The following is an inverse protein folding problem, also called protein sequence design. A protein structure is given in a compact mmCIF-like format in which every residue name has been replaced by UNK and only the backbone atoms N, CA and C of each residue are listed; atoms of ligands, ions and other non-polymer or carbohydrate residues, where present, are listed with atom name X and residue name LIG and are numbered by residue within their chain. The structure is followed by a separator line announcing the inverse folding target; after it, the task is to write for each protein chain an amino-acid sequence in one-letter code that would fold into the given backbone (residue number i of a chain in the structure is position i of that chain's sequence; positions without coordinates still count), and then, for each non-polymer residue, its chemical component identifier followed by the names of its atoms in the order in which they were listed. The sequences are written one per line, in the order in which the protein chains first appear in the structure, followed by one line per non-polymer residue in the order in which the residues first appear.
data_IF_630178071298
#
_entry.id   IF_630178071298
#
_cell.length_a   1.000
_cell.length_b   1.000
_cell.length_c   1.000
_cell.angle_alpha   90.00
_cell.angle_beta   90.00
_cell.angle_gamma   90.00
#
_symmetry.space_group_name_H-M   'P 1'
#
loop_
_entity.id
_entity.type
_entity.pdbx_description
1 polymer ?
#
# COMPACT_ATOMS: atom_id res chain seq x y z
N UNK A 1 6.18 -32.33 -35.15
CA UNK A 1 6.88 -31.29 -34.30
C UNK A 1 5.96 -29.55 -33.76
N UNK A 2 4.88 -29.59 -33.17
CA UNK A 2 4.65 -28.52 -32.38
C UNK A 2 5.34 -27.44 -32.19
N UNK A 3 5.56 -25.90 -32.44
CA UNK A 3 5.70 -25.23 -31.82
C UNK A 3 4.61 -24.48 -32.41
N UNK A 4 3.96 -24.00 -31.19
CA UNK A 4 2.87 -22.88 -31.08
C UNK A 4 3.42 -21.46 -30.84
N UNK A 5 2.71 -20.91 -31.35
CA UNK A 5 2.45 -19.51 -31.03
C UNK A 5 2.38 -19.05 -29.52
N UNK A 6 3.76 -17.97 -29.15
CA UNK A 6 3.11 -17.51 -27.67
C UNK A 6 3.43 -15.90 -27.92
N UNK A 7 2.04 -15.60 -27.24
CA UNK A 7 2.28 -13.84 -26.66
C UNK A 7 3.62 -12.93 -26.77
N UNK A 8 3.11 -11.94 -27.19
CA UNK A 8 3.59 -10.60 -26.96
C UNK A 8 3.18 -10.24 -25.69
N UNK A 9 2.92 -10.34 -24.62
CA UNK A 9 3.11 -9.91 -23.41
C UNK A 9 4.04 -8.82 -22.89
N UNK A 10 4.24 -7.59 -24.06
CA UNK A 10 4.57 -6.44 -23.30
C UNK A 10 4.41 -6.20 -21.74
N UNK A 11 5.34 -6.85 -21.21
CA UNK A 11 5.93 -6.25 -19.96
C UNK A 11 6.08 -5.02 -19.43
N UNK A 12 5.64 -4.10 -19.49
CA UNK A 12 5.46 -2.70 -19.18
C UNK A 12 6.68 -2.33 -17.80
N UNK A 13 7.77 -2.51 -18.04
CA UNK A 13 8.58 -2.29 -16.93
C UNK A 13 8.60 -1.30 -16.17
N UNK A 14 7.60 -1.39 -15.14
CA UNK A 14 7.44 -0.30 -14.08
C UNK A 14 8.74 0.17 -13.24
N UNK A 15 9.29 1.48 -13.49
CA UNK A 15 9.93 1.83 -12.35
C UNK A 15 10.10 1.70 -11.09
N UNK A 16 11.24 1.40 -10.57
CA UNK A 16 11.29 1.31 -9.56
C UNK A 16 10.76 2.66 -8.38
N UNK A 17 10.51 3.09 -8.78
CA UNK A 17 9.90 4.20 -7.87
C UNK A 17 8.19 4.44 -7.52
N UNK A 18 7.85 3.30 -8.17
CA UNK A 18 6.26 3.38 -7.68
C UNK A 18 5.89 2.93 -6.18
N UNK A 19 6.26 3.93 -5.56
CA UNK A 19 5.85 4.12 -4.28
C UNK A 19 4.12 3.70 -4.04
N UNK A 20 3.67 3.16 -3.40
CA UNK A 20 2.36 3.37 -3.78
C UNK A 20 1.53 4.39 -2.75
N UNK A 21 0.59 4.99 -2.84
CA UNK A 21 0.11 5.91 -2.35
C UNK A 21 -1.45 6.44 -2.41
N UNK A 22 -1.67 6.33 -1.07
CA UNK A 22 -2.99 6.66 -0.41
C UNK A 22 -4.13 6.01 -1.45
N UNK A 23 -4.76 4.41 -0.89
CA UNK A 23 -6.14 4.39 -1.23
C UNK A 23 -7.07 5.53 -0.92
N UNK A 24 -7.67 6.49 -1.84
CA UNK A 24 -8.87 6.54 -1.38
C UNK A 24 -10.43 5.30 -0.96
N UNK A 25 -10.90 5.32 0.09
CA UNK A 25 -11.97 4.40 0.63
C UNK A 25 -13.35 4.77 -0.19
N UNK A 26 -13.01 6.13 -0.89
CA UNK A 26 -14.64 6.30 -1.35
C UNK A 26 -14.80 5.46 -2.59
N UNK A 27 -16.14 4.60 -2.58
CA UNK A 27 -16.50 4.08 -4.24
C UNK A 27 -15.92 4.85 -5.12
N UNK A 28 -15.07 4.34 -6.14
CA UNK A 28 -14.96 4.94 -7.12
C UNK A 28 -15.47 3.41 -8.28
N UNK A 29 -16.86 3.83 -8.61
CA UNK A 29 -17.29 2.70 -9.56
C UNK A 29 -16.33 2.50 -10.94
N UNK A 30 -15.93 1.00 -10.06
CA UNK A 30 -15.33 0.44 -11.95
C UNK A 30 -13.70 0.78 -12.11
N UNK A 31 -13.23 1.29 -11.45
CA UNK A 31 -11.33 1.42 -12.06
C UNK A 31 -10.77 0.55 -11.26
N UNK A 32 -10.25 0.59 -12.02
CA UNK A 32 -8.93 -0.51 -11.53
C UNK A 32 -8.11 -0.28 -10.78
N UNK A 33 -7.11 -1.29 -9.61
CA UNK A 33 -6.32 -0.89 -8.67
C UNK A 33 -5.09 -0.16 -8.92
N UNK A 34 -5.59 1.01 -9.92
CA UNK A 34 -3.97 1.98 -9.79
C UNK A 34 -3.81 2.37 -9.06
N UNK A 35 -2.25 3.01 -8.96
CA UNK A 35 -1.86 3.70 -7.90
C UNK A 35 -2.71 5.30 -8.22
N UNK A 36 -3.03 5.43 -6.65
CA UNK A 36 -3.61 6.70 -6.42
C UNK A 36 -3.27 8.20 -6.03
N UNK A 37 -2.27 8.41 -6.77
CA UNK A 37 -1.80 9.78 -6.80
C UNK A 37 -2.73 11.29 -6.37
N UNK A 38 -3.36 11.13 -5.12
CA UNK A 38 -4.12 12.31 -4.70
C UNK A 38 -3.51 13.31 -4.03
N UNK A 39 -2.74 13.46 -3.76
CA UNK A 39 -1.75 14.24 -2.57
C UNK A 39 -0.02 13.88 -3.15
N UNK A 40 0.00 15.37 -3.45
CA UNK A 40 1.69 16.00 -3.76
C UNK A 40 2.59 15.39 -2.51
N UNK A 41 3.13 14.54 -2.80
CA UNK A 41 3.67 14.13 -1.11
C UNK A 41 5.22 14.18 -0.91
N UNK A 42 5.93 15.37 -2.56
CA UNK A 42 7.00 16.27 -2.31
C UNK A 42 6.59 17.24 -1.25
N UNK A 43 5.38 18.18 -1.75
CA UNK A 43 4.43 18.68 -1.06
C UNK A 43 4.48 18.45 0.49
N UNK A 44 4.23 17.55 1.27
CA UNK A 44 4.35 16.92 2.22
C UNK A 44 5.43 16.92 3.20
N UNK A 45 6.40 16.67 2.06
CA UNK A 45 7.83 16.33 2.61
C UNK A 45 8.38 17.82 2.88
N UNK A 46 8.14 18.47 1.85
CA UNK A 46 8.57 19.69 1.94
C UNK A 46 8.24 21.02 2.89
N UNK A 47 6.81 20.71 3.52
CA UNK A 47 5.64 21.81 4.66
C UNK A 47 6.56 20.78 5.86
N UNK A 48 6.43 19.60 6.09
CA UNK A 48 6.85 18.94 7.28
C UNK A 48 8.03 18.41 7.22
N UNK A 49 9.04 18.79 6.95
CA UNK A 49 10.56 18.13 6.45
C UNK A 49 11.12 17.00 6.77
N UNK A 50 9.93 15.92 7.01
CA UNK A 50 9.70 14.60 7.15
C UNK A 50 9.76 14.24 8.07
N UNK A 51 9.31 15.12 9.73
CA UNK A 51 8.61 14.79 10.62
C UNK A 51 7.33 14.75 10.95
N UNK A 52 6.65 14.17 11.86
CA UNK A 52 5.41 14.22 12.22
C UNK A 52 4.98 15.47 12.85
N UNK A 53 4.09 15.74 12.23
CA UNK A 53 2.75 16.98 13.10
C UNK A 53 1.27 16.39 13.39
N UNK A 54 1.16 17.05 14.05
CA UNK A 54 -0.48 16.62 14.51
C UNK A 54 -1.65 17.99 14.22
N UNK A 55 -0.65 18.90 13.24
CA UNK A 55 -1.86 20.06 13.25
C UNK A 55 -2.36 19.79 11.74
N UNK A 56 -3.24 20.13 11.29
CA UNK A 56 -3.75 19.79 9.77
C UNK A 56 -2.78 20.65 8.44
N UNK A 57 -3.08 20.09 7.44
CA UNK A 57 -1.74 20.15 6.00
C UNK A 57 -2.94 21.04 5.46
N UNK A 58 -2.48 22.09 4.85
CA UNK A 58 -2.83 22.22 3.40
C UNK A 58 -1.91 22.32 2.30
N UNK A 59 -2.44 20.43 1.51
CA UNK A 59 -1.78 19.93 0.47
C UNK A 59 -2.15 20.54 -1.06
N UNK A 60 -0.93 20.39 -2.00
CA UNK A 60 -1.66 20.48 -3.33
C UNK A 60 -2.63 18.76 -3.72
N UNK A 61 -3.15 19.39 -4.65
CA UNK A 61 -4.02 17.98 -4.92
C UNK A 61 -3.29 17.69 -6.59
N UNK A 62 -3.09 16.06 -6.74
CA UNK A 62 -2.38 16.58 -7.75
C UNK A 62 -3.54 15.84 -9.09
N UNK A 63 -4.93 15.63 -9.08
CA UNK A 63 -6.01 15.60 -9.51
C UNK A 63 -5.88 14.83 -10.91
N UNK A 64 -5.27 12.93 -10.10
CA UNK A 64 -4.97 12.37 -11.05
C UNK A 64 -3.65 12.21 -11.56
N UNK A 65 -2.80 12.95 -12.00
CA UNK A 65 -2.10 13.04 -12.41
C UNK A 65 -0.68 12.53 -11.46
N UNK A 66 -0.01 12.12 -12.35
CA UNK A 66 2.15 11.81 -11.97
C UNK A 66 2.48 13.35 -11.39
N UNK A 67 2.99 13.02 -10.77
CA UNK A 67 3.71 14.41 -10.00
C UNK A 67 5.28 15.05 -10.80
N UNK A 68 5.82 13.85 -11.46
CA UNK A 68 7.35 13.93 -11.98
C UNK A 68 6.69 14.24 -13.39
N UNK A 69 6.05 13.50 -14.31
CA UNK A 69 6.04 13.49 -15.77
C UNK A 69 4.33 14.86 -16.20
N UNK A 70 3.49 15.11 -15.32
CA UNK A 70 2.36 15.85 -15.28
C UNK A 70 1.18 14.76 -16.20
N UNK A 71 1.82 13.68 -16.46
CA UNK A 71 0.17 12.96 -17.30
C UNK A 71 -0.63 12.45 -16.45
N UNK A 72 -1.55 12.32 -16.92
CA UNK A 72 -2.82 11.98 -16.10
C UNK A 72 -3.09 10.40 -15.89
N UNK A 73 -2.52 9.78 -15.06
CA UNK A 73 -2.66 8.43 -14.30
C UNK A 73 -3.83 8.09 -13.69
N UNK A 74 -4.33 8.21 -13.23
CA UNK A 74 -5.86 8.30 -12.68
C UNK A 74 -7.05 8.90 -13.25
N UNK A 75 -8.10 8.26 -13.80
CA UNK A 75 -9.07 9.01 -14.68
C UNK A 75 -10.18 9.06 -13.60
N UNK A 76 -11.04 10.03 -13.83
CA UNK A 76 -11.75 10.66 -13.21
C UNK A 76 -12.10 11.40 -11.66
N UNK A 77 -10.44 11.87 -11.60
CA UNK A 77 -10.40 12.48 -10.17
C UNK A 77 -9.93 13.61 -10.80
N UNK A 78 -10.45 15.02 -9.70
CA UNK A 78 -9.89 16.24 -9.92
C UNK A 78 -11.07 17.26 -9.71
N UNK A 79 -10.90 18.53 -8.60
CA UNK A 79 -11.55 19.50 -8.44
C UNK A 79 -12.41 18.79 -6.99
N UNK A 80 -13.65 18.74 -6.57
CA UNK A 80 -13.99 18.89 -5.17
C UNK A 80 -13.40 20.00 -4.07
N UNK A 81 -14.59 20.02 -2.36
CA UNK A 81 -13.67 20.64 -1.92
C UNK A 81 -12.70 20.68 -1.06
N UNK A 82 -12.00 22.10 -0.87
CA UNK A 82 -10.90 21.91 -0.24
C UNK A 82 -11.23 21.48 1.18
N UNK A 83 -10.26 20.43 1.82
CA UNK A 83 -10.04 20.10 3.23
C UNK A 83 -8.49 19.88 3.32
N UNK A 84 -8.23 19.64 4.65
CA UNK A 84 -6.91 19.80 5.29
C UNK A 84 -6.54 17.90 5.39
N UNK A 85 -5.13 18.04 5.37
CA UNK A 85 -4.13 16.31 4.86
C UNK A 85 -4.49 16.20 6.59
N UNK A 86 -4.90 15.20 7.41
CA UNK A 86 -4.03 14.84 8.61
C UNK A 86 -3.17 13.66 8.65
N UNK A 87 -2.25 13.98 9.15
CA UNK A 87 -1.15 12.77 9.49
C UNK A 87 -1.35 11.97 10.51
N UNK A 88 -1.94 10.57 9.70
CA UNK A 88 -2.32 9.56 10.64
C UNK A 88 -1.02 8.46 10.71
N UNK A 89 -0.91 8.04 12.32
CA UNK A 89 -0.04 6.82 12.55
C UNK A 89 -0.26 5.44 12.45
N UNK A 90 0.07 5.19 11.89
CA UNK A 90 -0.65 3.76 11.72
C UNK A 90 0.13 2.81 12.15
N UNK A 91 1.24 3.11 12.74
CA UNK A 91 2.34 2.34 13.76
C UNK A 91 2.25 2.22 15.07
N UNK A 92 1.47 1.71 15.58
CA UNK A 92 1.62 1.59 17.35
C UNK A 92 2.36 0.78 17.90
N UNK A 93 3.85 1.34 18.05
CA UNK A 93 4.67 0.79 18.85
C UNK A 93 3.93 1.56 20.19
N UNK A 94 4.86 0.06 21.43
CA UNK A 94 5.64 0.29 22.41
C UNK A 94 6.75 -0.21 23.26
N UNK A 95 6.62 -0.59 24.47
CA UNK A 95 7.67 -1.04 24.83
C UNK A 95 7.63 -2.37 24.88
N UNK A 96 9.03 -3.00 24.97
CA UNK A 96 8.93 -4.52 24.49
C UNK A 96 9.22 -5.40 25.85
N UNK A 97 8.82 -4.50 26.49
CA UNK A 97 9.27 -5.66 28.33
C UNK A 97 7.72 -5.44 28.65
N UNK A 98 8.02 -6.94 29.36
CA UNK A 98 6.68 -7.43 30.28
C UNK A 98 6.35 -6.58 30.86
N UNK A 99 4.77 -6.54 30.75
CA UNK A 99 4.15 -5.72 32.07
C UNK A 99 4.22 -4.37 31.97
N UNK A 100 4.92 -3.58 30.84
CA UNK A 100 5.27 -2.37 30.57
C UNK A 100 4.68 -1.96 29.57
N UNK A 101 3.09 -0.89 29.32
CA UNK A 101 2.72 -0.50 28.38
C UNK A 101 2.58 0.74 27.75
N UNK A 102 2.57 1.47 26.81
CA UNK A 102 2.48 3.08 26.76
C UNK A 102 0.92 3.12 26.55
N UNK A 103 0.74 3.54 27.43
CA UNK A 103 -0.69 4.49 27.87
C UNK A 103 -0.98 6.07 26.80
N UNK A 104 -2.18 6.30 26.30
CA UNK A 104 -2.37 7.15 25.60
C UNK A 104 -3.83 7.67 26.07
N UNK A 105 -4.17 8.99 25.87
CA UNK A 105 -5.52 8.98 26.46
C UNK A 105 -6.11 9.77 24.88
N UNK A 106 -7.43 9.59 24.68
CA UNK A 106 -8.21 9.83 23.39
C UNK A 106 -8.54 11.59 24.24
N UNK A 107 -8.59 11.89 23.45
CA UNK A 107 -8.96 13.56 23.54
C UNK A 107 -10.03 13.93 22.64
N UNK A 108 -10.16 13.72 21.40
CA UNK A 108 -11.20 13.87 20.64
C UNK A 108 -11.59 12.40 19.33
N UNK A 109 -12.60 11.93 19.15
CA UNK A 109 -13.17 11.33 18.09
C UNK A 109 -13.55 12.40 16.96
N UNK A 110 -12.91 12.41 15.67
CA UNK A 110 -13.56 13.28 15.02
C UNK A 110 -13.95 12.74 13.18
N UNK A 111 -14.40 13.48 12.78
CA UNK A 111 -14.23 12.71 10.99
C UNK A 111 -13.17 13.37 10.28
N UNK A 112 -12.61 12.70 9.69
CA UNK A 112 -11.88 12.82 8.55
C UNK A 112 -12.31 12.82 6.72
N UNK A 113 -11.93 13.99 6.42
CA UNK A 113 -12.33 13.86 5.17
C UNK A 113 -11.31 13.23 3.99
N UNK A 114 -10.37 12.64 4.43
CA UNK A 114 -9.22 12.34 3.74
C UNK A 114 -9.65 10.80 3.63
N UNK A 115 -10.08 10.08 4.43
CA UNK A 115 -10.68 8.65 5.00
C UNK A 115 -11.87 8.30 5.15
N UNK A 116 -12.44 7.18 4.86
CA UNK A 116 -13.65 7.03 5.27
C UNK A 116 -13.72 6.46 7.30
N UNK A 117 -13.09 6.46 7.44
CA UNK A 117 -13.21 5.73 9.05
C UNK A 117 -12.96 7.09 10.03
N UNK A 118 -13.19 7.38 11.04
CA UNK A 118 -12.95 8.77 11.83
C UNK A 118 -11.52 8.11 12.38
N UNK A 119 -10.99 9.31 12.82
CA UNK A 119 -9.90 9.53 13.38
C UNK A 119 -9.97 9.56 14.75
N UNK A 120 -8.96 9.50 16.10
CA UNK A 120 -8.76 10.18 16.93
C UNK A 120 -7.94 10.36 17.40
N UNK A 121 -7.43 11.98 18.24
CA UNK A 121 -6.29 12.48 18.37
C UNK A 121 -5.94 11.88 19.46
N UNK A 122 -5.17 11.08 20.04
CA UNK A 122 -4.54 10.36 20.88
C UNK A 122 -3.20 11.31 21.73
N UNK A 123 -3.14 11.59 22.75
CA UNK A 123 -1.97 12.27 23.56
C UNK A 123 -1.60 11.15 24.56
N UNK A 124 -0.23 10.81 24.72
CA UNK A 124 0.93 10.03 25.63
C UNK A 124 1.80 10.64 26.30
N UNK A 125 3.35 10.65 26.77
CA UNK A 125 4.19 10.79 27.13
C UNK A 125 4.93 11.75 26.07
N UNK A 126 4.85 10.76 24.69
CA UNK A 126 5.82 10.75 23.11
C UNK A 126 5.40 12.43 22.99
N UNK A 127 4.07 12.73 23.64
CA UNK A 127 3.03 13.72 22.36
C UNK A 127 1.68 13.21 21.67
N UNK A 128 1.29 14.27 20.87
CA UNK A 128 0.11 13.90 20.27
C UNK A 128 0.10 13.76 19.10
N UNK A 129 -1.05 12.36 18.35
CA UNK A 129 -1.15 12.08 17.53
C UNK A 129 -2.01 11.36 16.98
N UNK A 130 -2.36 11.39 15.69
CA UNK A 130 -3.67 10.75 15.34
C UNK A 130 -3.57 9.57 14.87
N UNK A 131 -4.98 9.01 15.50
CA UNK A 131 -4.79 7.63 15.09
C UNK A 131 -6.06 7.09 14.38
N UNK A 132 -6.22 5.94 13.60
CA UNK A 132 -7.71 5.37 13.40
C UNK A 132 -8.39 5.36 14.64
N UNK A 133 -9.47 5.44 14.51
CA UNK A 133 -10.66 5.06 15.44
C UNK A 133 -11.24 3.78 15.76
N UNK A 134 -11.61 3.32 16.57
CA UNK A 134 -12.24 1.99 16.61
C UNK A 134 -13.65 2.10 16.71
N UNK A 135 -14.59 0.90 16.70
CA UNK A 135 -16.30 1.40 16.62
C UNK A 135 -16.64 2.06 17.79
N UNK A 136 -15.98 1.68 18.87
CA UNK A 136 -16.66 2.28 20.29
C UNK A 136 -15.36 3.15 21.32
N UNK A 137 -14.83 3.71 20.20
CA UNK A 137 -13.47 5.05 20.71
C UNK A 137 -14.22 5.88 21.13
N UNK A 138 -14.22 6.81 22.50
CA UNK A 138 -14.68 7.56 23.15
C UNK A 138 -13.80 8.83 23.68
N UNK A 139 -13.77 9.95 23.40
CA UNK A 139 -13.45 10.79 23.80
C UNK A 139 -13.30 10.41 25.81
N UNK A 140 -11.69 10.67 26.18
CA UNK A 140 -11.33 10.49 27.67
C UNK A 140 -10.98 9.33 27.85
N UNK A 141 -11.10 7.97 26.90
CA UNK A 141 -10.64 6.59 27.43
C UNK A 141 -9.11 6.98 27.14
N UNK A 142 -8.74 5.43 27.75
CA UNK A 142 -7.13 4.79 27.83
C UNK A 142 -7.25 3.88 27.08
N UNK A 143 -6.01 4.31 26.04
CA UNK A 143 -5.91 3.39 25.03
C UNK A 143 -4.32 2.86 25.32
N UNK A 144 -3.75 1.39 25.73
CA UNK A 144 -3.03 0.71 25.67
C UNK A 144 -2.15 0.01 24.78
N UNK A 145 -0.83 0.30 24.80
CA UNK A 145 0.31 -0.09 23.29
C UNK A 145 1.22 -1.00 24.06
N UNK A 146 1.22 -2.19 23.65
CA UNK A 146 2.44 -3.00 23.46
C UNK A 146 3.47 -3.73 22.48
N UNK A 147 4.75 -3.82 22.88
CA UNK A 147 5.18 -4.86 21.35
C UNK A 147 5.96 -5.70 21.92
N UNK A 148 5.11 -6.44 23.29
CA UNK A 148 5.54 -7.56 23.88
C UNK A 148 4.96 -8.62 23.68
N UNK A 149 5.23 -10.34 23.29
CA UNK A 149 4.58 -11.36 22.96
C UNK A 149 4.79 -11.98 24.16
N UNK A 150 3.89 -12.70 25.00
CA UNK A 150 3.21 -13.26 25.93
C UNK A 150 3.66 -14.83 25.36
N UNK A 151 3.95 -15.77 26.34
CA UNK A 151 4.26 -17.22 25.90
C UNK A 151 2.44 -17.86 25.86
N UNK A 152 1.64 -17.38 26.36
CA UNK A 152 0.68 -17.68 25.94
C UNK A 152 -0.16 -16.65 25.40
N UNK A 153 -1.22 -16.72 23.73
CA UNK A 153 -1.86 -15.49 24.05
C UNK A 153 -3.23 -15.24 24.34
N UNK A 154 -3.64 -13.78 24.23
CA UNK A 154 -4.32 -13.25 25.51
C UNK A 154 -5.35 -12.64 24.57
N UNK A 155 -6.95 -12.51 24.99
CA UNK A 155 -7.80 -11.61 24.74
C UNK A 155 -7.44 -10.19 24.84
N UNK A 156 -7.49 -9.58 23.81
CA UNK A 156 -7.27 -8.07 23.81
C UNK A 156 -8.82 -7.26 23.60
N UNK A 157 -8.40 -5.89 24.51
CA UNK A 157 -9.32 -4.86 24.84
C UNK A 157 -9.65 -3.96 23.18
N UNK A 158 -10.55 -3.74 23.15
CA UNK A 158 -11.14 -2.46 22.06
C UNK A 158 -9.97 -1.88 22.06
N UNK A 159 -9.38 -1.02 20.92
CA UNK A 159 -8.47 -0.01 21.12
C UNK A 159 -7.24 -0.12 21.37
N UNK A 160 -7.03 -0.80 22.22
CA UNK A 160 -5.78 -1.61 22.31
C UNK A 160 -4.68 -2.22 21.46
N UNK A 161 -3.80 -2.02 21.27
CA UNK A 161 -2.65 -2.45 20.27
C UNK A 161 -1.47 -3.63 20.71
N UNK A 162 -1.62 -4.48 19.82
CA UNK A 162 -0.81 -5.75 20.58
C UNK A 162 0.03 -6.32 19.25
N UNK A 163 1.36 -6.99 19.41
CA UNK A 163 1.57 -7.99 18.39
C UNK A 163 0.92 -8.86 17.93
N UNK A 164 0.73 -9.54 16.92
CA UNK A 164 -0.35 -10.69 16.05
C UNK A 164 0.17 -11.98 17.20
N UNK A 165 1.08 -12.37 17.72
CA UNK A 165 1.75 -13.35 18.51
C UNK A 165 1.22 -13.29 19.96
N UNK A 166 1.19 -11.89 20.44
CA UNK A 166 0.14 -11.91 22.07
C UNK A 166 -1.33 -12.09 21.94
N UNK A 167 -2.35 -12.00 20.67
CA UNK A 167 -3.54 -11.99 20.47
C UNK A 167 -4.15 -13.77 19.89
N UNK A 168 -5.26 -13.99 20.94
CA UNK A 168 -5.64 -15.24 20.56
C UNK A 168 -6.27 -15.40 19.33
N UNK A 169 -6.09 -16.50 18.97
CA UNK A 169 -7.34 -16.94 17.58
C UNK A 169 -8.82 -16.76 17.70
N UNK A 170 -9.25 -16.06 16.91
CA UNK A 170 -10.72 -15.59 16.58
C UNK A 170 -10.60 -13.91 17.12
N UNK A 171 -9.47 -13.34 17.20
CA UNK A 171 -9.69 -12.37 17.62
C UNK A 171 -9.73 -11.32 16.68
N UNK A 172 -10.89 -10.33 16.65
CA UNK A 172 -10.94 -9.43 15.90
C UNK A 172 -10.31 -7.83 15.90
N UNK A 173 -9.74 -8.04 14.30
CA UNK A 173 -8.05 -6.68 14.45
C UNK A 173 -8.90 -5.79 13.44
N UNK A 174 -7.96 -4.63 13.50
CA UNK A 174 -7.69 -3.66 12.36
C UNK A 174 -6.32 -2.93 12.44
N UNK A 175 -5.91 -2.37 11.23
CA UNK A 175 -4.78 -1.69 11.35
C UNK A 175 -3.16 -2.73 11.42
N UNK A 176 -3.69 -3.74 10.72
CA UNK A 176 -2.52 -5.32 10.92
C UNK A 176 -1.49 -4.48 10.14
N UNK A 177 -0.30 -4.83 10.22
CA UNK A 177 0.69 -4.34 9.74
C UNK A 177 1.21 -5.35 9.00
N UNK A 178 1.70 -5.28 7.31
CA UNK A 178 2.39 -6.27 6.34
C UNK A 178 3.78 -7.45 7.24
N UNK A 179 4.52 -6.17 7.82
CA UNK A 179 5.80 -6.39 7.97
C UNK A 179 6.52 -5.93 8.95
N UNK A 180 6.70 -6.53 10.36
CA UNK A 180 7.30 -6.17 11.71
C UNK A 180 8.51 -4.97 11.46
N UNK A 181 7.67 -3.58 10.90
CA UNK A 181 8.42 -2.87 10.51
C UNK A 181 8.55 -1.52 11.56
N UNK A 182 10.16 -0.92 11.93
CA UNK A 182 10.07 0.26 12.46
C UNK A 182 9.37 1.47 12.50
N UNK A 183 8.53 2.26 13.02
CA UNK A 183 7.81 3.32 12.40
C UNK A 183 8.59 4.32 11.78
N UNK A 184 7.78 4.79 10.88
CA UNK A 184 8.63 5.42 9.27
C UNK A 184 7.54 6.63 9.49
N UNK A 185 7.50 7.58 8.99
CA UNK A 185 7.21 8.91 8.69
C UNK A 185 7.72 9.05 7.42
N UNK A 186 6.64 9.36 6.41
CA UNK A 186 5.60 9.80 6.69
C UNK A 186 4.91 8.04 6.45
N UNK A 187 4.11 8.04 7.51
CA UNK A 187 3.30 6.54 7.57
C UNK A 187 2.45 6.83 6.19
N UNK A 188 2.37 5.58 5.40
CA UNK A 188 1.61 5.28 4.31
C UNK A 188 0.68 3.95 4.46
N UNK A 189 -1.21 4.65 4.04
CA UNK A 189 -1.90 3.34 3.99
C UNK A 189 -1.45 1.41 3.76
N UNK A 190 -0.30 1.90 3.03
CA UNK A 190 0.25 0.66 2.16
C UNK A 190 1.17 -0.36 2.84
N UNK A 191 1.48 0.12 3.75
CA UNK A 191 2.39 -0.65 5.15
C UNK A 191 1.12 -1.30 6.32
N UNK A 192 -0.34 -1.07 6.01
CA UNK A 192 -0.93 -1.43 6.95
C UNK A 192 -2.17 -2.13 6.02
N UNK A 193 -2.91 -3.17 6.68
CA UNK A 193 -3.77 -4.00 6.03
C UNK A 193 -5.07 -3.32 6.73
N UNK A 194 -6.48 -3.43 6.27
CA UNK A 194 -7.87 -2.86 6.96
C UNK A 194 -7.48 -1.13 7.69
N UNK A 195 -7.63 0.25 7.12
CA UNK A 195 -8.08 1.43 7.11
C UNK A 195 -9.27 1.76 6.72
N UNK A 196 -10.65 0.73 6.05
CA UNK A 196 -11.73 0.72 5.40
C UNK A 196 -12.41 1.76 6.64
N UNK A 197 -13.52 2.09 7.14
CA UNK A 197 -14.19 2.25 7.53
C UNK A 197 -15.30 0.86 8.06
N UNK A 198 -15.38 0.61 8.92
CA UNK A 198 -16.00 -0.31 9.26
C UNK A 198 -15.49 -1.73 9.08
N UNK A 199 -14.18 -1.87 8.68
CA UNK A 199 -13.75 -3.08 8.34
C UNK A 199 -12.71 -3.94 9.34
N UNK A 200 -12.55 -5.09 9.26
CA UNK A 200 -12.07 -5.97 10.25
C UNK A 200 -11.13 -7.12 9.70
N UNK A 201 -10.18 -7.75 10.43
CA UNK A 201 -10.04 -8.76 10.18
C UNK A 201 -10.05 -9.79 11.60
N UNK A 202 -10.15 -11.40 10.92
CA UNK A 202 -10.06 -12.23 12.12
C UNK A 202 -8.77 -12.71 12.55
N UNK A 203 -8.00 -13.03 13.69
CA UNK A 203 -6.92 -13.83 13.11
C UNK A 203 -7.68 -15.54 13.48
N UNK A 204 -6.83 -16.31 12.89
CA UNK A 204 -7.32 -18.11 12.44
C UNK A 204 -6.67 -18.83 12.86
N UNK A 205 -5.14 -18.66 12.90
CA UNK A 205 -4.33 -19.42 14.37
C UNK A 205 -2.73 -18.92 13.94
N UNK A 206 -2.51 -19.71 14.51
CA UNK A 206 -0.84 -19.73 15.04
C UNK A 206 -0.38 -20.52 14.81
N UNK A 207 1.16 -20.07 14.06
CA UNK A 207 1.98 -21.92 13.64
C UNK A 207 3.47 -20.91 13.48
N UNK A 208 4.03 -21.69 14.68
CA UNK A 208 5.27 -20.99 14.91
C UNK A 208 5.24 -19.49 15.29
N UNK A 209 6.08 -19.11 14.48
CA UNK A 209 6.49 -17.49 14.38
C UNK A 209 5.66 -17.04 13.38
N UNK A 210 4.51 -17.28 12.68
CA UNK A 210 3.42 -17.24 12.28
C UNK A 210 2.42 -16.51 12.28
N UNK A 211 1.45 -15.80 12.04
CA UNK A 211 0.17 -16.10 12.21
C UNK A 211 -0.60 -15.55 11.04
N UNK A 212 -1.67 -16.57 11.17
CA UNK A 212 -2.59 -16.32 9.84
C UNK A 212 -3.96 -15.93 10.07
N UNK A 213 -3.67 -14.50 8.91
CA UNK A 213 -4.84 -13.56 9.71
C UNK A 213 -6.16 -13.96 7.98
N UNK A 214 -7.15 -13.34 8.02
CA UNK A 214 -8.12 -13.64 6.92
C UNK A 214 -8.80 -12.19 6.75
N UNK A 215 -8.43 -11.24 6.14
CA UNK A 215 -9.19 -10.11 5.56
C UNK A 215 -10.33 -9.66 5.03
N UNK A 216 -11.03 -8.84 5.13
CA UNK A 216 -12.71 -9.00 5.07
C UNK A 216 -13.07 -9.71 3.67
N UNK A 217 -12.39 -9.49 2.53
CA UNK A 217 -12.01 -9.98 1.20
C UNK A 217 -11.81 -11.70 1.48
N UNK A 218 -11.94 -12.30 2.43
CA UNK A 218 -11.69 -13.87 2.81
C UNK A 218 -10.21 -14.22 2.38
N UNK A 219 -9.69 -13.51 2.00
CA UNK A 219 -8.58 -13.73 1.53
C UNK A 219 -7.26 -13.72 2.76
N UNK A 220 -6.75 -14.96 2.74
CA UNK A 220 -5.48 -15.12 4.38
C UNK A 220 -4.37 -14.71 3.94
N UNK A 221 -3.47 -13.78 4.94
CA UNK A 221 -2.50 -13.83 4.72
C UNK A 221 -1.71 -14.64 6.00
N UNK A 222 0.03 -14.96 5.80
CA UNK A 222 0.91 -15.36 6.85
C UNK A 222 1.84 -14.48 6.89
N UNK A 223 1.54 -13.53 8.15
CA UNK A 223 2.41 -12.36 8.81
C UNK A 223 3.17 -13.26 9.88
N UNK A 224 4.19 -12.31 10.14
CA UNK A 224 5.10 -12.40 11.25
C UNK A 224 4.43 -12.30 12.90
N UNK A 225 4.46 -13.07 13.95
CA UNK A 225 3.63 -13.09 15.28
C UNK A 225 4.44 -11.11 15.67
N UNK A 226 5.49 -10.61 15.26
CA UNK A 226 5.84 -9.38 15.66
C UNK A 226 5.33 -8.13 15.30
N UNK A 227 4.76 -8.11 13.92
CA UNK A 227 3.75 -7.24 13.53
C UNK A 227 2.64 -6.93 14.29
N UNK A 228 2.07 -5.37 14.43
CA UNK A 228 1.28 -4.96 15.64
C UNK A 228 0.12 -4.59 14.61
N UNK A 229 -1.06 -5.22 15.45
CA UNK A 229 -2.60 -4.76 15.42
C UNK A 229 -3.34 -3.86 16.59
N UNK A 230 -4.20 -3.29 16.02
CA UNK A 230 -5.38 -3.03 17.18
C UNK A 230 -6.20 -3.98 17.26
N UNK A 231 -6.81 -3.63 18.13
CA UNK A 231 -7.97 -5.20 18.21
C UNK A 231 -9.46 -3.93 18.63
N UNK A 232 -10.00 -4.79 17.83
CA UNK A 232 -11.53 -4.49 17.33
C UNK A 232 -11.77 -3.89 15.76
N UNK A 233 -13.05 -3.66 15.47
CA UNK A 233 -13.31 -2.70 14.17
C UNK A 233 -13.00 -1.44 14.13
N UNK A 234 -13.10 -0.92 12.70
CA UNK A 234 -12.30 0.01 12.90
C UNK A 234 -14.19 0.99 12.76
N UNK A 235 -14.19 1.91 13.12
CA UNK A 235 -15.22 3.03 13.21
C UNK A 235 -16.21 3.72 11.89
N UNK A 236 -17.20 3.59 11.96
CA UNK A 236 -18.06 4.24 10.89
C UNK A 236 -18.71 3.21 9.98
N UNK A 237 -19.20 1.87 10.77
CA UNK A 237 -19.49 1.20 9.81
C UNK A 237 -20.62 1.20 9.11
N UNK A 238 -21.47 2.16 9.19
CA UNK A 238 -22.84 2.79 8.51
C UNK A 238 -22.38 3.52 7.25
N UNK A 239 -21.10 3.93 7.24
CA UNK A 239 -20.72 4.41 5.93
C UNK A 239 -20.99 3.75 4.55
N UNK A 240 -20.93 2.72 4.38
CA UNK A 240 -21.00 1.37 3.17
C UNK A 240 -23.18 1.84 2.87
N UNK A 241 -23.92 2.31 3.98
CA UNK A 241 -25.38 2.16 3.47
C UNK A 241 -25.70 3.71 2.85
N UNK A 242 -24.77 4.74 3.27
CA UNK A 242 -24.77 6.01 2.57
C UNK A 242 -25.09 6.42 1.67
N UNK A 243 -26.27 6.81 1.60
CA UNK A 243 -27.33 7.35 -0.09
C UNK A 243 -26.55 8.76 -0.49
N UNK A 244 -25.85 8.67 -1.62
CA UNK A 244 -25.59 9.94 -1.69
C UNK A 244 -26.64 10.99 -2.42
N UNK A 245 -27.95 10.57 -3.17
CA UNK A 245 -28.87 10.97 -3.31
C UNK A 245 -28.54 12.49 -4.96
N UNK A 246 -27.30 12.59 -5.18
CA UNK A 246 -27.63 13.57 -6.34
C UNK A 246 -25.56 13.49 -6.90
N UNK A 247 -25.83 13.73 -8.14
CA UNK A 247 -24.10 13.65 -9.19
C UNK A 247 -23.50 14.46 -8.26
N UNK A 248 -24.06 16.01 -8.21
CA UNK A 248 -23.27 16.84 -7.78
C UNK A 248 -22.67 16.63 -6.60
N UNK A 249 -22.86 15.79 -5.68
CA UNK A 249 -21.82 15.04 -4.84
C UNK A 249 -20.85 14.70 -4.61
N UNK A 250 -20.92 13.90 -6.25
CA UNK A 250 -19.49 12.94 -6.34
C UNK A 250 -18.56 14.26 -7.03
N UNK A 251 -18.91 15.06 -7.34
CA UNK A 251 -18.38 16.73 -7.95
C UNK A 251 -17.73 16.89 -6.31
N UNK A 252 -18.48 17.36 -5.32
CA UNK A 252 -17.61 17.87 -4.17
C UNK A 252 -16.88 17.13 -3.56
N UNK A 253 -16.84 15.74 -3.72
CA UNK A 253 -16.04 14.65 -3.13
C UNK A 253 -14.80 14.87 -4.08
N UNK A 254 -14.99 15.39 -5.31
CA UNK A 254 -13.55 15.55 -6.37
C UNK A 254 -13.83 14.29 -7.38
N UNK A 255 -14.45 13.72 -7.71
CA UNK A 255 -15.16 13.03 -8.25
C UNK A 255 -15.35 13.64 -9.91
N UNK A 256 -14.44 13.31 -11.50
CA UNK A 256 -15.45 13.56 -12.32
C UNK A 256 -16.20 12.43 -13.02
N UNK A 257 -16.61 13.10 -14.03
CA UNK A 257 -17.98 12.42 -14.97
C UNK A 257 -16.88 11.52 -15.51
N UNK A 258 -17.48 10.12 -16.15
CA UNK A 258 -16.96 8.99 -16.84
C UNK A 258 -17.04 9.33 -18.46
N UNK A 259 -16.10 8.97 -18.79
CA UNK A 259 -16.41 9.80 -20.55
C UNK A 259 -17.12 8.74 -21.12
N UNK A 260 -17.66 9.52 -22.21
CA UNK A 260 -19.20 9.14 -22.90
C UNK A 260 -18.82 8.25 -24.11
N UNK A 261 -17.85 7.85 -24.27
CA UNK A 261 -16.63 6.78 -25.49
C UNK A 261 -17.82 5.72 -25.18
N UNK A 262 -18.82 5.26 -25.95
CA UNK A 262 -19.37 3.42 -26.09
C UNK A 262 -17.68 2.95 -26.37
N UNK A 263 -17.87 1.43 -25.04
CA UNK A 263 -16.69 0.43 -25.74
C UNK A 263 -17.50 -0.67 -25.63
N UNK A 264 -17.48 -1.87 -26.66
CA UNK A 264 -18.40 -2.74 -27.14
C UNK A 264 -17.66 -3.55 -25.68
N UNK A 265 -18.77 -4.58 -25.06
CA UNK A 265 -18.50 -5.61 -24.07
C UNK A 265 -17.39 -6.61 -24.63
N UNK A 266 -16.94 -7.37 -24.05
CA UNK A 266 -15.74 -8.15 -24.00
C UNK A 266 -16.12 -9.34 -23.36
N UNK A 267 -15.12 -10.36 -23.51
CA UNK A 267 -15.77 -11.79 -22.73
C UNK A 267 -14.84 -11.56 -21.32
N UNK A 268 -14.29 -10.18 -20.87
CA UNK A 268 -13.69 -10.06 -19.61
C UNK A 268 -15.00 -9.97 -18.92
N UNK A 269 -16.34 -9.07 -19.05
CA UNK A 269 -17.38 -8.53 -18.30
C UNK A 269 -18.55 -9.65 -17.82
N UNK A 270 -18.38 -11.09 -18.17
CA UNK A 270 -19.01 -11.56 -17.54
C UNK A 270 -18.50 -12.33 -16.39
N UNK A 271 -19.51 -12.47 -15.40
CA UNK A 271 -19.45 -12.95 -14.22
C UNK A 271 -18.54 -14.46 -14.24
N UNK A 272 -17.44 -14.02 -13.20
CA UNK A 272 -16.29 -14.83 -12.89
C UNK A 272 -16.55 -15.33 -12.02
N UNK A 273 -16.95 -16.65 -11.91
CA UNK A 273 -17.07 -17.43 -10.15
C UNK A 273 -15.24 -18.27 -10.07
N UNK A 274 -14.29 -17.47 -9.60
CA UNK A 274 -12.83 -17.94 -9.26
C UNK A 274 -13.24 -18.95 -7.23
N UNK A 275 -12.23 -19.60 -7.50
CA UNK A 275 -12.28 -20.18 -6.56
C UNK A 275 -11.48 -19.14 -5.54
N UNK A 276 -10.98 -19.35 -3.55
CA UNK A 276 -10.66 -18.07 -2.96
C UNK A 276 -9.04 -18.52 -3.52
N UNK A 277 -8.00 -17.37 -3.56
CA UNK A 277 -6.18 -17.53 -3.58
C UNK A 277 -5.87 -18.23 -2.51
N UNK A 278 -4.70 -19.01 -2.75
CA UNK A 278 -4.71 -19.67 -1.66
C UNK A 278 -3.73 -18.32 -0.65
N UNK A 279 -3.37 -19.29 0.72
CA UNK A 279 -2.74 -18.20 1.64
C UNK A 279 -1.51 -17.40 0.91
N UNK A 280 -1.31 -16.39 1.43
CA UNK A 280 -0.08 -15.60 0.73
C UNK A 280 0.70 -15.15 1.54
N UNK A 281 1.78 -15.61 2.00
CA UNK A 281 3.41 -15.26 3.06
C UNK A 281 3.48 -13.85 2.23
N UNK A 282 3.93 -13.13 3.22
CA UNK A 282 4.37 -11.59 2.86
C UNK A 282 5.91 -11.72 3.45
N UNK A 283 6.70 -11.84 2.29
CA UNK A 283 7.95 -11.61 2.60
C UNK A 283 8.54 -10.47 2.20
N UNK A 284 9.26 -9.78 2.90
CA UNK A 284 10.08 -8.49 2.30
C UNK A 284 10.65 -8.52 1.76
N UNK A 285 10.28 -7.92 0.19
CA UNK A 285 10.72 -7.65 -1.01
C UNK A 285 12.47 -7.57 -0.62
N UNK A 286 13.07 -7.83 -1.54
CA UNK A 286 14.54 -8.02 -1.56
C UNK A 286 14.48 -6.53 -2.15
N UNK A 287 15.57 -5.45 -1.44
CA UNK A 287 16.33 -4.40 -2.53
C UNK A 287 16.66 -5.47 -3.88
N UNK A 288 16.10 -4.26 -5.17
CA UNK A 288 16.86 -4.87 -6.08
C UNK A 288 18.16 -4.94 -5.98
N UNK A 289 18.82 -5.87 -6.97
CA UNK A 289 20.26 -6.26 -7.39
C UNK A 289 20.49 -4.49 -8.07
N UNK A 290 21.39 -4.24 -7.60
CA UNK A 290 21.94 -3.12 -7.67
C UNK A 290 22.73 -3.26 -9.31
N UNK A 291 21.70 -2.76 -10.35
CA UNK A 291 22.27 -2.44 -11.52
C UNK A 291 23.87 -2.62 -12.19
N UNK A 292 24.17 -3.51 -11.79
CA UNK A 292 25.95 -3.44 -12.09
C UNK A 292 25.96 -2.92 -13.85
N UNK A 293 26.24 -1.71 -14.05
CA UNK A 293 26.38 -1.42 -15.62
C UNK A 293 27.97 -1.33 -15.35
N UNK A 294 28.57 -2.73 -16.06
CA UNK A 294 29.91 -3.18 -16.51
C UNK A 294 30.09 -2.68 -18.07
N UNK A 295 31.06 -1.27 -18.05
CA UNK A 295 31.41 -0.93 -19.46
C UNK A 295 32.65 -1.85 -19.79
N UNK A 296 32.33 -2.83 -20.81
CA UNK A 296 33.32 -3.76 -20.80
C UNK A 296 34.17 -3.42 -21.57
N UNK A 297 35.88 -3.16 -21.74
CA UNK A 297 36.96 -2.63 -22.75
C UNK A 297 36.74 -3.52 -24.18
N UNK A 298 37.30 -2.64 -25.13
CA UNK A 298 37.06 -3.57 -26.51
C UNK A 298 37.76 -5.53 -26.54
N UNK A 299 39.26 -5.17 -25.36
CA UNK A 299 39.77 -6.17 -25.34
C UNK A 299 38.70 -7.19 -24.68
N UNK A 300 38.27 -6.84 -23.41
CA UNK A 300 37.62 -7.33 -22.56
C UNK A 300 36.08 -8.57 -23.69
N UNK A 301 35.80 -7.67 -24.66
CA UNK A 301 34.47 -7.64 -25.53
C UNK A 301 35.36 -8.48 -26.13
N UNK A 302 36.36 -8.41 -27.04
CA UNK A 302 36.95 -9.47 -28.26
C UNK A 302 37.32 -10.50 -27.66
N UNK A 303 37.68 -11.00 -26.71
CA UNK A 303 37.91 -12.50 -25.37
C UNK A 303 39.50 -12.65 -26.14
N UNK A 304 40.12 -11.50 -26.65
CA UNK A 304 41.52 -11.72 -27.31
C UNK A 304 42.09 -11.45 -25.88
N UNK A 305 42.64 -12.36 -25.71
CA UNK A 305 44.11 -12.17 -24.85
C UNK A 305 45.58 -12.87 -25.02
N UNK A 306 46.54 -12.27 -25.43
CA UNK A 306 48.24 -12.10 -26.06
C UNK A 306 47.75 -12.16 -27.85
N UNK A 307 49.09 -12.15 -27.64
CA UNK A 307 49.67 -11.90 -28.98
C UNK A 307 48.91 -12.28 -30.45
N UNK A 308 47.98 -13.06 -30.26
CA UNK A 308 46.85 -13.31 -31.21
C UNK A 308 45.94 -12.53 -31.97
N UNK A 309 46.91 -11.55 -33.02
CA UNK A 309 47.16 -10.86 -34.67
C UNK A 309 45.50 -11.34 -34.60
N UNK A 310 44.53 -10.31 -35.51
CA UNK A 310 43.83 -10.79 -36.56
C UNK A 310 43.77 -12.02 -37.38
N UNK A 311 42.88 -12.85 -37.27
CA UNK A 311 42.61 -13.93 -38.60
C UNK A 311 43.26 -13.25 -39.49
N UNK A 312 44.14 -13.40 -40.19
CA UNK A 312 44.50 -12.92 -41.77
C UNK A 312 43.49 -12.73 -42.39
N UNK A 313 42.99 -11.67 -42.99
CA UNK A 313 42.14 -11.35 -43.92
C UNK A 313 42.03 -12.43 -44.82
N UNK A 314 41.37 -13.40 -44.98
CA UNK A 314 41.15 -14.44 -45.89
C UNK A 314 41.28 -13.77 -47.26
N UNK A 315 42.00 -14.07 -48.19
CA UNK A 315 41.97 -12.92 -49.53
C UNK A 315 40.74 -12.82 -49.72
N UNK A 316 40.01 -12.10 -49.97
CA UNK A 316 38.96 -11.75 -50.71
C UNK A 316 39.26 -12.18 -52.24
N UNK A 317 38.82 -13.66 -52.38
CA UNK A 317 39.07 -13.79 -53.56
C UNK A 317 37.63 -13.09 -54.92
N UNK A 318 38.45 -12.43 -55.69
CA UNK A 318 37.68 -11.74 -56.24
C UNK A 318 37.10 -12.55 -57.38
N UNK A 319 35.66 -12.53 -56.70
CA UNK A 319 34.92 -13.57 -57.35
C UNK A 319 34.35 -12.30 -59.06
N UNK A 320 35.24 -12.17 -60.04
CA UNK A 320 35.08 -11.73 -61.20
C UNK A 320 33.47 -12.45 -61.85
N UNK A 321 32.37 -11.34 -62.00
CA UNK A 321 31.14 -12.25 -62.41
C UNK A 321 31.57 -12.00 -64.07
N UNK A 322 32.66 -12.74 -64.83
CA UNK A 322 31.94 -12.94 -65.82
C UNK A 322 30.65 -12.88 -66.43
N UNK A 323 30.14 -11.50 -66.97
CA UNK A 323 28.54 -11.68 -67.94
C UNK A 323 29.08 -11.75 -69.68
N UNK A 324 28.49 -13.16 -69.46
CA UNK A 324 28.50 -13.86 -70.87
C UNK A 324 27.81 -12.47 -71.84
N UNK A 325 28.20 -12.45 -73.12
CA UNK A 325 28.09 -11.57 -74.28
C UNK A 325 26.56 -12.03 -74.49
#
# INVERSE_FOLDING_TARGET
MQTSMGNALRCVYLSPHLFMFSKRFMPARGTKPLPRYLWDMEDLKKQTKGKYTHEPLVLHRLGGRDPKTGRKVNQHIGGGTKFDYFMVDFHRRGPKEPGITYDERVIEVRRDPNRTCFIALVAGWEGKRWILATENMKAGQIISTTCYVPESPQEGREGNAYPLGALASGSIINSVEKFPNERKYPSTDDDVFIVTAGTCAEIIRHQGDFVIIRLPHKHEFVLSKECMATVGRLSHAEFHDKIFGSAQMHRRFGYKMASGLFQKKDGYLGRKVRRLPPPRTLVPEKPPQEMQSFTLTKEQQSGQTGIHRMPQLVHAGFNYREYPD
#
